data_IF_784122824309
#
_entry.id   IF_784122824309
#
_cell.length_a   1.000
_cell.length_b   1.000
_cell.length_c   1.000
_cell.angle_alpha   90.00
_cell.angle_beta   90.00
_cell.angle_gamma   90.00
#
_symmetry.space_group_name_H-M   'P 1'
#
loop_
_entity.id
_entity.type
_entity.pdbx_description
1 polymer ?
#
# COMPACT_ATOMS: atom_id res chain seq x y z
N UNK A 1 10.50 -21.53 -18.84
CA UNK A 1 11.19 -20.69 -18.37
C UNK A 1 10.41 -20.97 -16.38
N UNK A 2 11.35 -21.14 -15.56
CA UNK A 2 11.25 -21.42 -14.59
C UNK A 2 10.79 -19.54 -13.91
N UNK A 3 9.89 -19.09 -12.68
CA UNK A 3 9.94 -17.84 -12.14
C UNK A 3 11.15 -17.44 -11.71
N UNK A 4 11.23 -16.62 -11.63
CA UNK A 4 12.89 -15.89 -10.60
C UNK A 4 12.38 -14.53 -9.74
N UNK A 5 13.13 -14.83 -8.26
CA UNK A 5 12.81 -13.39 -7.87
C UNK A 5 13.89 -12.27 -8.27
N UNK A 6 13.37 -11.15 -8.48
CA UNK A 6 14.44 -9.76 -8.80
C UNK A 6 15.65 -9.85 -7.66
N UNK A 7 16.19 -9.51 -8.14
CA UNK A 7 17.27 -8.69 -7.15
C UNK A 7 17.22 -7.54 -6.51
N UNK A 8 17.34 -7.57 -4.85
CA UNK A 8 17.28 -6.44 -3.92
C UNK A 8 17.36 -5.42 -4.90
N UNK A 9 16.54 -4.13 -4.38
CA UNK A 9 16.86 -2.75 -5.02
C UNK A 9 16.44 -2.25 -4.13
N UNK A 10 16.78 -0.78 -3.92
CA UNK A 10 15.82 0.35 -2.98
C UNK A 10 14.75 0.83 -4.00
N UNK A 11 14.97 0.63 -5.38
CA UNK A 11 13.23 0.77 -5.96
C UNK A 11 12.66 -0.30 -6.25
N UNK A 12 12.22 -1.02 -5.15
CA UNK A 12 10.97 -1.40 -5.00
C UNK A 12 10.06 -1.03 -4.35
N UNK A 13 9.16 -0.97 -5.16
CA UNK A 13 7.67 -0.54 -4.70
C UNK A 13 7.61 -1.55 -3.58
N UNK A 14 6.96 -0.79 -2.02
CA UNK A 14 6.72 -1.39 -1.05
C UNK A 14 5.02 -2.07 -0.75
N UNK A 15 5.09 -3.16 -0.95
CA UNK A 15 3.40 -3.37 -0.70
C UNK A 15 2.88 -4.03 0.83
N UNK A 16 2.20 -3.50 1.21
CA UNK A 16 1.87 -3.09 2.76
C UNK A 16 0.64 -3.92 2.96
N UNK A 17 0.37 -5.51 3.28
CA UNK A 17 -0.78 -6.63 4.07
C UNK A 17 -0.60 -5.70 5.44
N UNK A 18 -2.45 -5.22 5.04
CA UNK A 18 -2.92 -4.57 6.81
C UNK A 18 -4.03 -5.18 6.34
N UNK A 19 -4.19 -5.71 8.34
CA UNK A 19 -5.69 -6.13 8.73
C UNK A 19 -6.65 -5.55 8.81
N UNK A 20 -8.02 -5.52 8.64
CA UNK A 20 -8.29 -4.43 8.81
C UNK A 20 -8.69 -3.78 10.49
N UNK A 21 -8.48 -4.35 11.43
CA UNK A 21 -8.21 -3.46 12.51
C UNK A 21 -6.98 -3.11 13.10
N UNK A 22 -5.53 -3.18 12.03
CA UNK A 22 -5.02 -2.72 12.17
C UNK A 22 -4.46 -1.24 11.40
N UNK A 23 -5.89 -0.98 10.33
CA UNK A 23 -5.50 -0.28 9.47
C UNK A 23 -5.28 1.48 10.02
N UNK A 24 -6.09 1.12 11.25
CA UNK A 24 -6.35 2.96 11.97
C UNK A 24 -4.25 3.15 12.26
N UNK A 25 -3.79 1.88 13.02
CA UNK A 25 -2.24 1.97 13.57
C UNK A 25 -1.48 2.22 12.34
N UNK A 26 -1.36 1.66 11.09
CA UNK A 26 -0.84 1.59 10.37
C UNK A 26 -0.82 2.96 9.70
N UNK A 27 -2.21 3.61 9.89
CA UNK A 27 -2.15 5.00 9.37
C UNK A 27 -0.99 5.85 9.96
N UNK A 28 -1.32 6.11 10.80
CA UNK A 28 -0.59 6.79 12.20
C UNK A 28 0.86 6.96 11.51
N UNK A 29 1.66 5.70 11.21
CA UNK A 29 3.01 5.61 10.36
C UNK A 29 3.25 6.40 9.01
N UNK A 30 1.83 6.50 8.46
CA UNK A 30 1.81 7.32 6.75
C UNK A 30 2.12 8.87 6.61
N UNK A 31 2.59 9.13 5.75
CA UNK A 31 2.73 10.82 5.68
C UNK A 31 1.39 11.41 5.44
N UNK A 32 0.95 12.60 5.12
CA UNK A 32 -0.36 12.98 5.00
C UNK A 32 -1.07 12.74 3.63
N UNK A 33 -0.32 12.65 2.56
CA UNK A 33 -0.54 12.19 1.35
C UNK A 33 -1.42 11.16 1.37
N UNK A 34 -0.67 10.15 1.63
CA UNK A 34 -1.23 8.70 1.89
C UNK A 34 -2.65 8.31 2.49
N UNK A 35 -2.01 9.31 3.58
CA UNK A 35 -3.61 9.21 4.72
C UNK A 35 -4.55 10.04 4.05
N UNK A 36 -4.53 11.13 3.19
CA UNK A 36 -5.80 11.50 2.50
C UNK A 36 -5.88 10.68 1.06
N UNK A 37 -5.25 9.84 0.34
CA UNK A 37 -5.29 9.23 -0.58
C UNK A 37 -6.55 7.86 -0.30
N UNK A 38 -5.86 7.22 0.86
CA UNK A 38 -6.39 6.11 1.26
C UNK A 38 -7.53 6.48 1.71
N UNK A 39 -8.22 7.53 2.85
CA UNK A 39 -9.54 8.55 3.00
C UNK A 39 -10.39 8.32 1.54
N UNK A 40 -10.09 9.09 0.55
CA UNK A 40 -10.66 9.64 -0.37
C UNK A 40 -10.73 8.21 -1.54
N UNK A 41 -9.88 7.60 -1.31
CA UNK A 41 -10.15 6.05 -2.18
C UNK A 41 -11.28 5.13 -1.38
N UNK A 42 -11.49 5.35 -0.12
CA UNK A 42 -12.61 4.87 0.31
C UNK A 42 -12.09 3.50 1.45
N UNK A 43 -10.68 2.99 1.21
CA UNK A 43 -10.18 1.70 1.48
C UNK A 43 -10.55 1.42 2.84
N UNK A 44 -10.63 0.01 3.03
CA UNK A 44 -11.37 -0.18 4.42
C UNK A 44 -10.33 -1.96 4.68
N UNK A 45 -9.21 -2.05 4.48
CA UNK A 45 -8.43 -3.40 4.24
C UNK A 45 -9.37 -4.38 4.26
N UNK A 46 -10.49 -4.68 3.65
CA UNK A 46 -11.06 -5.36 3.75
C UNK A 46 -10.26 -6.77 2.71
N UNK A 47 -10.49 -8.03 3.17
CA UNK A 47 -9.95 -9.47 2.57
C UNK A 47 -9.66 -9.39 0.85
N UNK A 48 -8.56 -9.02 0.33
CA UNK A 48 -8.23 -9.10 -1.16
C UNK A 48 -8.61 -7.72 -2.20
N UNK A 49 -9.15 -6.65 -1.02
CA UNK A 49 -8.98 -4.99 -1.39
C UNK A 49 -7.05 -4.89 -1.96
N UNK A 50 -7.45 -3.93 -2.89
CA UNK A 50 -5.83 -3.30 -3.10
C UNK A 50 -6.29 -1.83 -3.61
N UNK A 51 -5.02 -1.08 -2.70
CA UNK A 51 -5.09 0.46 -3.54
C UNK A 51 -3.60 0.47 -3.63
N UNK A 52 -3.71 1.02 -4.60
CA UNK A 52 -2.26 1.98 -5.17
C UNK A 52 -2.34 2.79 -5.18
N UNK A 53 -1.21 3.55 -4.26
CA UNK A 53 -0.91 4.70 -3.63
C UNK A 53 0.06 5.85 -4.60
N UNK A 54 -0.27 6.88 -5.48
CA UNK A 54 0.51 7.91 -6.50
C UNK A 54 1.17 8.52 -5.59
N UNK A 55 2.70 8.41 -6.11
CA UNK A 55 3.55 9.59 -5.60
C UNK A 55 3.43 10.99 -6.31
N UNK A 56 3.91 11.57 -5.37
CA UNK A 56 3.55 13.00 -6.02
C UNK A 56 4.29 13.28 -7.76
N UNK A 57 5.20 12.59 -7.79
CA UNK A 57 5.03 12.95 -9.65
C UNK A 57 4.50 11.48 -10.68
N UNK A 58 3.17 11.23 -9.75
CA UNK A 58 2.64 10.48 -10.73
C UNK A 58 3.01 8.89 -10.90
N UNK A 59 3.92 8.71 -10.23
CA UNK A 59 4.42 7.09 -10.38
C UNK A 59 3.68 6.32 -8.98
N UNK A 60 4.26 5.09 -8.82
CA UNK A 60 3.61 4.42 -7.70
C UNK A 60 4.30 4.16 -6.23
N UNK A 61 4.16 5.16 -5.64
CA UNK A 61 4.64 5.06 -4.36
C UNK A 61 4.43 3.84 -3.17
N UNK A 62 3.65 3.26 -3.58
CA UNK A 62 3.21 2.07 -2.44
C UNK A 62 2.02 1.57 -3.00
N UNK A 63 1.59 0.15 -2.82
CA UNK A 63 0.23 -1.00 -2.56
C UNK A 63 0.19 -0.94 -1.21
N UNK A 64 -1.03 -1.22 -1.19
CA UNK A 64 -1.64 -1.72 0.31
C UNK A 64 -2.82 -2.44 0.51
N UNK A 65 -2.71 -3.91 0.71
CA UNK A 65 -3.62 -5.23 0.08
C UNK A 65 -4.09 -5.26 1.65
N UNK A 66 -5.33 -5.69 1.68
CA UNK A 66 -6.83 -5.80 2.72
C UNK A 66 -6.24 -7.25 2.98
N UNK A 67 -5.99 -7.60 4.56
CA UNK A 67 -6.65 -8.94 4.84
C UNK A 67 -7.74 -9.42 5.52
N UNK A 68 -8.73 -8.62 6.22
CA UNK A 68 -9.75 -8.57 6.04
C UNK A 68 -9.84 -8.01 7.87
#
# INVERSE_FOLDING_TARGET
>A
MPPKFASKTQKAIPIDVVEKPSLVGWLKHQNAGVKAWVKAAGFEAGLGAVLLVPAKDGTLERVVAGWG
#
